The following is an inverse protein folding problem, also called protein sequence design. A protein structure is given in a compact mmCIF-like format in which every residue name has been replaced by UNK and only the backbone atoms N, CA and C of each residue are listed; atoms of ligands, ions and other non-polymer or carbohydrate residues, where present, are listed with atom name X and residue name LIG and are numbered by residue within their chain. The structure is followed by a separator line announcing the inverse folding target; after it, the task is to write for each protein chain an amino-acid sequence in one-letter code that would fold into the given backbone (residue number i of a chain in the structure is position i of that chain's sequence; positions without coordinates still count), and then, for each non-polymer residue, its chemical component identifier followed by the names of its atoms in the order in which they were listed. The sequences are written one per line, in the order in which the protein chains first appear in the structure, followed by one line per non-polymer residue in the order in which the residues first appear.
data_IF_718960424851
#
_entry.id   IF_718960424851
#
_cell.length_a   1.000
_cell.length_b   1.000
_cell.length_c   1.000
_cell.angle_alpha   90.00
_cell.angle_beta   90.00
_cell.angle_gamma   90.00
#
_symmetry.space_group_name_H-M   'P 1'
#
loop_
_entity.id
_entity.type
_entity.pdbx_description
1 polymer ?
#
# COMPACT_ATOMS: atom_id res chain seq x y z
N UNK A 1 37.48 14.80 7.46
CA UNK A 1 35.99 15.31 7.25
C UNK A 1 35.57 13.43 7.05
N UNK A 2 34.69 13.14 7.57
CA UNK A 2 34.69 11.83 7.32
C UNK A 2 32.66 11.94 6.95
N UNK A 3 32.27 12.79 6.63
CA UNK A 3 30.52 13.06 6.51
C UNK A 3 29.47 12.46 5.83
N UNK A 4 29.89 11.98 4.85
CA UNK A 4 28.78 11.59 3.66
C UNK A 4 28.87 10.21 3.80
N UNK A 5 29.57 9.29 4.85
CA UNK A 5 29.04 7.82 4.88
C UNK A 5 28.15 7.79 6.19
N UNK A 6 28.06 8.29 7.14
CA UNK A 6 26.92 8.84 8.30
C UNK A 6 25.19 9.22 7.74
N UNK A 7 25.77 9.95 7.16
CA UNK A 7 24.02 10.99 6.24
C UNK A 7 23.71 9.91 5.64
N UNK A 8 24.43 9.12 4.09
CA UNK A 8 23.56 8.18 3.68
C UNK A 8 23.25 6.68 4.49
N UNK A 9 23.82 6.26 5.72
CA UNK A 9 23.56 5.03 6.62
C UNK A 9 22.11 5.78 7.32
N UNK A 10 21.98 7.20 7.96
CA UNK A 10 20.54 7.36 8.80
C UNK A 10 19.75 7.69 7.40
N UNK A 11 19.92 8.05 6.10
CA UNK A 11 18.67 7.55 5.01
C UNK A 11 18.58 6.85 4.73
N UNK A 12 19.05 6.08 4.66
CA UNK A 12 18.69 4.26 4.21
C UNK A 12 17.86 3.90 5.26
N UNK A 13 18.36 3.93 6.84
CA UNK A 13 17.47 3.78 7.32
C UNK A 13 15.90 4.35 7.65
N UNK A 14 15.67 5.57 7.22
CA UNK A 14 14.14 6.60 7.27
C UNK A 14 13.88 6.11 6.50
N UNK A 15 14.29 5.81 5.21
CA UNK A 15 13.66 5.49 3.81
C UNK A 15 12.91 3.77 3.74
N UNK A 16 14.22 2.84 4.98
CA UNK A 16 13.52 1.75 4.97
C UNK A 16 11.81 1.86 5.62
N UNK A 17 12.57 2.29 7.36
CA UNK A 17 11.26 2.38 7.77
C UNK A 17 10.29 2.85 6.96
N UNK A 18 10.02 3.86 6.04
CA UNK A 18 9.02 4.50 5.68
C UNK A 18 8.40 3.75 4.54
N UNK A 19 9.48 2.92 4.12
CA UNK A 19 8.96 1.48 3.04
C UNK A 19 7.90 0.59 4.09
N UNK A 20 8.39 0.43 4.69
CA UNK A 20 7.64 -0.62 5.98
C UNK A 20 6.55 -0.10 6.70
N UNK A 21 6.67 1.21 6.52
CA UNK A 21 5.30 1.57 7.38
C UNK A 21 4.00 1.57 5.91
N UNK A 22 4.70 2.51 4.76
CA UNK A 22 4.43 2.17 3.87
C UNK A 22 3.09 0.73 3.27
N UNK A 23 3.98 0.06 3.69
CA UNK A 23 3.68 -1.45 3.35
C UNK A 23 2.22 -1.96 4.12
N UNK A 24 2.48 -1.60 5.53
CA UNK A 24 1.49 -1.26 6.54
C UNK A 24 0.27 -0.53 6.23
N UNK A 25 0.11 0.55 5.90
CA UNK A 25 -1.15 0.98 5.53
C UNK A 25 -1.41 0.40 4.18
N UNK A 26 -0.87 0.25 3.23
CA UNK A 26 -1.29 -0.93 2.28
C UNK A 26 -2.19 -1.79 2.63
N UNK A 27 -1.68 -2.84 3.55
CA UNK A 27 -2.64 -3.55 3.17
C UNK A 27 -3.94 -3.54 4.78
N UNK A 28 -3.64 -2.69 5.31
CA UNK A 28 -4.95 -1.73 5.98
C UNK A 28 -5.77 -1.31 5.27
N UNK A 29 -5.26 -0.43 4.35
CA UNK A 29 -6.57 0.20 3.24
C UNK A 29 -7.06 -1.13 2.43
N UNK A 30 -6.06 -2.26 1.92
CA UNK A 30 -6.33 -3.41 1.24
C UNK A 30 -8.06 -4.18 1.79
N UNK A 31 -8.09 -4.05 3.16
CA UNK A 31 -9.12 -4.86 4.21
C UNK A 31 -9.79 -3.84 3.79
N UNK A 32 -9.94 -2.66 4.07
CA UNK A 32 -11.01 -1.42 4.15
C UNK A 32 -11.77 -1.38 2.63
N UNK A 33 -11.03 -1.65 1.65
CA UNK A 33 -11.60 -2.16 0.07
C UNK A 33 -11.92 -3.33 -0.11
N UNK A 34 -11.85 -4.72 0.68
CA UNK A 34 -12.43 -5.26 0.45
C UNK A 34 -13.78 -5.56 1.36
N UNK A 35 -13.67 -5.12 2.39
CA UNK A 35 -14.96 -4.32 3.38
C UNK A 35 -16.15 -3.48 2.53
N UNK A 36 -15.48 -2.74 1.92
CA UNK A 36 -16.58 -1.57 0.96
C UNK A 36 -16.85 -2.39 -0.19
N UNK A 37 -16.47 -3.47 -0.47
CA UNK A 37 -16.79 -3.86 -2.08
C UNK A 37 -17.88 -4.72 -1.59
N UNK A 38 -18.00 -5.49 -0.40
CA UNK A 38 -18.76 -6.54 0.51
C UNK A 38 -20.29 -5.61 0.87
N UNK A 39 -20.00 -4.40 1.39
CA UNK A 39 -20.95 -3.19 1.72
C UNK A 39 -21.88 -2.72 0.43
N UNK A 40 -21.05 -2.67 -0.37
CA UNK A 40 -21.52 -2.20 -1.85
C UNK A 40 -22.61 -3.70 -2.66
N UNK A 41 -22.04 -4.60 -2.86
CA UNK A 41 -22.83 -6.05 -3.06
C UNK A 41 -24.03 -6.14 -2.62
N UNK A 42 -23.87 -6.60 -0.91
CA UNK A 42 -24.96 -6.24 -0.42
C UNK A 42 -25.91 -5.29 -0.33
N UNK A 43 -25.63 -4.01 -0.46
CA UNK A 43 -26.24 -2.70 -0.85
C UNK A 43 -27.27 -2.74 -2.00
N UNK A 44 -26.80 -3.51 -3.14
CA UNK A 44 -27.09 -3.79 -4.23
C UNK A 44 -28.32 -4.74 -3.97
N UNK A 45 -28.14 -5.86 -3.42
CA UNK A 45 -28.89 -6.94 -2.96
C UNK A 45 -30.52 -6.88 -2.37
N UNK A 46 -29.88 -5.60 -2.02
CA UNK A 46 -31.15 -5.06 -0.76
C UNK A 46 -31.93 -3.93 -1.85
N UNK A 47 -31.11 -3.21 -2.48
CA UNK A 47 -31.77 -2.02 -3.80
C UNK A 47 -33.26 -2.68 -4.49
N UNK A 48 -34.10 -2.10 -4.11
CA UNK A 48 -35.52 -2.39 -4.51
C UNK A 48 -35.59 -1.97 -6.30
N UNK A 49 -36.18 -2.30 -7.09
CA UNK A 49 -36.51 -2.49 -8.74
C UNK A 49 -37.79 -1.04 -8.54
N UNK A 50 -37.39 -0.36 -9.14
CA UNK A 50 -37.81 0.91 -9.62
C UNK A 50 -38.96 0.88 -10.41
N UNK A 51 -38.84 0.23 -11.69
CA UNK A 51 -39.49 0.32 -12.95
C UNK A 51 -39.67 -1.13 -13.41
N UNK A 52 -40.40 -1.60 -13.17
CA UNK A 52 -40.54 -3.41 -13.91
C UNK A 52 -41.70 -2.64 -15.09
N UNK A 53 -40.56 -2.54 -16.50
CA UNK A 53 -41.67 -2.53 -18.09
C UNK A 53 -41.15 -3.76 -18.61
N UNK A 54 -42.37 -3.79 -19.20
CA UNK A 54 -42.80 -5.55 -20.02
C UNK A 54 -41.52 -5.63 -21.34
N UNK A 55 -39.93 -5.15 -21.15
CA UNK A 55 -38.68 -5.45 -21.97
C UNK A 55 -37.79 -5.26 -21.15
N UNK A 56 -37.68 -6.19 -20.33
CA UNK A 56 -36.57 -6.31 -19.04
C UNK A 56 -35.50 -5.03 -19.63
N UNK A 57 -35.81 -3.77 -18.50
CA UNK A 57 -34.53 -3.47 -18.03
C UNK A 57 -34.81 -2.85 -16.61
N UNK A 58 -34.19 -3.83 -15.61
CA UNK A 58 -34.23 -3.49 -14.01
C UNK A 58 -33.91 -2.53 -13.83
N UNK A 59 -34.36 -1.03 -13.73
CA UNK A 59 -33.53 0.41 -12.76
C UNK A 59 -33.78 -0.24 -11.24
N UNK A 60 -32.66 -0.17 -10.58
CA UNK A 60 -32.84 -0.48 -8.92
C UNK A 60 -32.64 1.31 -8.55
N UNK A 61 -33.51 1.24 -7.63
CA UNK A 61 -32.65 2.27 -6.30
C UNK A 61 -32.11 2.08 -5.58
N UNK A 62 -31.08 2.60 -6.39
CA UNK A 62 -29.57 2.74 -5.04
C UNK A 62 -30.42 4.02 -3.93
N UNK A 63 -29.83 3.48 -2.79
CA UNK A 63 -30.27 4.29 -1.33
C UNK A 63 -29.27 5.43 -1.16
N UNK A 64 -29.08 6.52 -0.78
CA UNK A 64 -28.29 7.51 -0.54
C UNK A 64 -27.24 6.65 0.34
N UNK A 65 -27.36 6.34 1.14
CA UNK A 65 -26.34 5.00 2.01
C UNK A 65 -25.44 4.53 0.51
N UNK A 66 -26.16 3.48 -0.42
CA UNK A 66 -25.04 3.43 -1.36
C UNK A 66 -23.94 4.37 -2.29
N UNK A 67 -24.76 5.98 -2.51
CA UNK A 67 -23.88 6.22 -3.01
C UNK A 67 -22.80 6.90 -1.86
N UNK A 68 -23.35 6.83 -1.00
CA UNK A 68 -21.95 7.60 -0.13
C UNK A 68 -21.09 6.26 0.14
N UNK A 69 -21.30 4.70 0.32
CA UNK A 69 -20.60 3.91 0.27
C UNK A 69 -19.64 3.16 -1.16
N UNK A 70 -19.92 4.16 -2.07
CA UNK A 70 -19.00 4.36 -3.39
C UNK A 70 -17.71 5.06 -3.62
N UNK A 71 -18.76 6.32 -2.94
CA UNK A 71 -17.54 7.86 -2.62
C UNK A 71 -16.24 7.31 -1.96
N UNK A 72 -17.08 6.58 -0.92
CA UNK A 72 -15.81 6.17 0.44
C UNK A 72 -14.84 5.01 -0.25
N UNK A 73 -15.25 3.68 -1.37
CA UNK A 73 -14.88 3.12 -2.48
C UNK A 73 -13.75 4.04 -2.92
N UNK A 74 -14.06 4.75 -4.03
CA UNK A 74 -13.63 5.82 -4.57
C UNK A 74 -12.04 6.33 -4.10
N UNK A 75 -12.43 6.87 -3.05
CA UNK A 75 -11.56 7.57 -1.88
C UNK A 75 -9.95 6.38 -1.54
N UNK A 76 -10.92 5.27 -1.30
CA UNK A 76 -10.12 4.42 -0.77
C UNK A 76 -8.99 4.10 -1.76
N UNK A 77 -9.79 3.43 -2.98
CA UNK A 77 -8.97 3.18 -4.05
C UNK A 77 -7.97 4.28 -4.75
N UNK A 78 -8.03 5.79 -4.63
CA UNK A 78 -7.02 6.80 -5.08
C UNK A 78 -5.76 6.97 -3.44
N UNK A 79 -6.41 6.78 -2.42
CA UNK A 79 -5.45 6.61 -1.31
C UNK A 79 -4.41 4.73 -1.40
N UNK A 80 -5.33 3.82 -2.17
CA UNK A 80 -4.24 2.95 -2.19
C UNK A 80 -3.06 2.97 -3.11
N UNK A 81 -3.56 3.44 -4.38
CA UNK A 81 -2.74 4.36 -5.63
C UNK A 81 -1.30 4.67 -4.84
N UNK A 82 -1.70 6.13 -4.34
CA UNK A 82 -0.64 6.76 -3.82
C UNK A 82 -0.37 5.87 -2.67
N UNK A 83 -0.26 4.99 -1.93
CA UNK A 83 0.18 4.71 -1.16
C UNK A 83 1.36 3.55 -1.57
N UNK A 84 0.62 3.04 -2.81
CA UNK A 84 1.60 2.08 -3.68
C UNK A 84 2.88 3.28 -4.46
N UNK A 85 2.58 3.98 -4.93
CA UNK A 85 3.49 5.16 -5.04
C UNK A 85 4.50 5.61 -4.40
N UNK A 86 4.35 5.80 -3.33
CA UNK A 86 5.52 6.33 -1.86
C UNK A 86 6.08 4.97 -1.43
N UNK A 87 5.31 3.63 -1.38
CA UNK A 87 6.17 2.25 -0.89
C UNK A 87 7.42 2.39 -2.22
N UNK A 88 7.14 2.54 -3.60
CA UNK A 88 7.56 2.75 -4.55
C UNK A 88 9.05 3.53 -4.90
N UNK A 89 8.58 4.18 -4.28
CA UNK A 89 9.33 5.60 -3.80
C UNK A 89 10.43 5.42 -3.03
N UNK A 90 9.70 5.34 -1.61
CA UNK A 90 10.58 4.90 -0.34
C UNK A 90 11.76 3.68 -0.71
N UNK A 91 11.14 2.80 -1.33
CA UNK A 91 12.33 1.48 -1.84
C UNK A 91 13.36 1.87 -2.82
N UNK A 92 13.13 3.06 -3.62
CA UNK A 92 13.81 3.33 -4.76
C UNK A 92 15.36 4.48 -3.52
N UNK A 93 14.27 5.33 -2.57
CA UNK A 93 15.34 6.35 -2.09
C UNK A 93 15.75 5.01 -0.88
N UNK A 94 16.13 3.94 -0.62
CA UNK A 94 16.69 2.84 0.40
C UNK A 94 17.20 2.30 -0.56
N UNK A 95 17.23 2.00 -1.59
CA UNK A 95 18.34 1.35 -2.56
C UNK A 95 19.03 2.14 -2.69
N UNK A 96 18.70 3.01 -3.32
CA UNK A 96 20.15 4.29 -3.91
C UNK A 96 20.84 4.73 -2.77
N UNK A 97 20.07 5.00 -1.10
CA UNK A 97 21.14 5.05 -0.04
C UNK A 97 21.90 3.73 0.28
N UNK A 98 21.76 3.02 0.42
CA UNK A 98 21.91 1.58 0.93
C UNK A 98 23.68 1.20 0.03
N UNK A 99 24.48 1.47 0.58
CA UNK A 99 25.64 1.32 -0.40
C UNK A 99 25.74 -0.88 -0.74
N UNK A 100 25.73 -0.81 -2.04
CA UNK A 100 26.36 -2.11 -2.57
C UNK A 100 27.19 -2.76 -1.75
N UNK A 101 26.20 -3.90 -1.82
CA UNK A 101 27.11 -4.87 -0.85
C UNK A 101 28.69 -4.96 -1.22
N UNK A 102 29.28 -3.95 -0.69
CA UNK A 102 30.96 -4.05 -0.89
C UNK A 102 31.47 -4.83 0.13
N UNK A 103 31.30 -6.34 -0.28
CA UNK A 103 32.38 -6.94 0.19
C UNK A 103 33.13 -7.36 1.16
N UNK A 104 32.47 -6.50 2.30
CA UNK A 104 33.10 -6.94 3.74
C UNK A 104 32.24 -8.18 4.50
N UNK A 105 31.61 -9.04 3.96
CA UNK A 105 31.02 -10.45 4.36
C UNK A 105 31.97 -11.29 3.58
N UNK A 106 33.54 -10.76 2.97
CA UNK A 106 34.68 -11.37 2.93
C UNK A 106 35.63 -11.51 4.66
N UNK A 107 34.84 -10.83 5.29
CA UNK A 107 36.03 -10.89 6.77
C UNK A 107 35.42 -11.30 7.91
N UNK A 108 34.86 -12.48 7.62
CA UNK A 108 34.40 -13.25 9.00
C UNK A 108 34.51 -14.76 8.34
N UNK A 109 35.81 -15.18 8.13
CA UNK A 109 36.38 -16.39 8.19
C UNK A 109 37.83 -16.51 7.87
N UNK A 110 38.58 -15.73 9.15
CA UNK A 110 40.08 -16.11 9.13
C UNK A 110 40.11 -16.16 10.89
N UNK A 111 40.01 -17.50 11.40
CA UNK A 111 40.24 -18.12 12.47
C UNK A 111 41.82 -17.32 12.68
N UNK A 112 42.26 -16.57 13.61
CA UNK A 112 43.63 -16.00 13.73
C UNK A 112 43.80 -17.24 15.25
N UNK A 113 44.80 -18.22 14.56
CA UNK A 113 46.25 -18.40 15.11
C UNK A 113 46.32 -19.96 16.65
N UNK A 114 47.48 -20.28 16.33
CA UNK A 114 48.11 -20.79 17.07
C UNK A 114 48.24 -22.47 17.43
N UNK A 115 48.66 -23.24 16.48
CA UNK A 115 50.50 -23.56 17.35
C UNK A 115 51.03 -24.93 16.36
#
# INVERSE_FOLDING_TARGET
MSQPMEDRTVTANQARSEYVAKCNEIIEIEMVLTYLETALVRGLEVAEPVVTDHREVHAVYASDAFWQLLEMYREAENRRRDLYAARDYALLVWKSASPEATAVDAYVSTPLNNH
#
